data_IF_245181953538
#
_entry.id   IF_245181953538
#
_cell.length_a   1.000
_cell.length_b   1.000
_cell.length_c   1.000
_cell.angle_alpha   90.00
_cell.angle_beta   90.00
_cell.angle_gamma   90.00
#
_symmetry.space_group_name_H-M   'P 1'
#
loop_
_entity.id
_entity.type
_entity.pdbx_description
1 polymer ?
#
# COMPACT_ATOMS: atom_id res chain seq x y z
N UNK A 1 2.56 -5.27 14.76
CA UNK A 1 2.77 -4.91 16.09
C UNK A 1 3.17 -3.29 16.59
N UNK A 2 4.07 -2.56 16.35
CA UNK A 2 4.44 -1.42 16.13
C UNK A 2 2.83 -0.53 15.57
N UNK A 3 2.61 -0.69 15.01
CA UNK A 3 0.82 0.00 14.65
C UNK A 3 0.03 -0.02 15.17
N UNK A 4 0.12 -0.96 16.22
CA UNK A 4 -1.07 -1.04 17.29
C UNK A 4 -0.64 -0.03 18.48
N UNK A 5 0.87 -0.43 19.00
CA UNK A 5 0.87 0.27 20.23
C UNK A 5 0.97 2.00 19.54
N UNK A 6 0.93 2.33 18.77
CA UNK A 6 0.98 3.99 18.37
C UNK A 6 -0.39 4.20 18.46
N UNK A 7 -1.77 3.63 18.20
CA UNK A 7 -2.70 3.81 18.00
C UNK A 7 -2.73 3.94 19.56
N UNK A 8 -2.71 3.07 20.29
CA UNK A 8 -2.89 2.98 21.70
C UNK A 8 -2.17 4.09 22.62
N UNK A 9 -1.22 4.18 22.11
CA UNK A 9 -0.32 5.12 22.44
C UNK A 9 -1.22 6.84 22.91
N UNK A 10 -1.49 6.84 20.86
CA UNK A 10 -2.62 7.98 20.86
C UNK A 10 -4.10 7.92 21.42
N UNK A 11 -4.42 7.17 21.46
CA UNK A 11 -6.11 7.20 22.22
C UNK A 11 -5.71 6.92 23.53
N UNK A 12 -4.73 6.64 24.31
CA UNK A 12 -4.74 7.41 25.35
C UNK A 12 -4.20 8.44 25.66
N UNK A 13 -3.58 9.39 25.30
CA UNK A 13 -3.45 10.40 24.88
C UNK A 13 -4.44 11.48 24.67
N UNK A 14 -5.21 11.18 23.60
CA UNK A 14 -6.52 11.90 23.40
C UNK A 14 -7.58 11.79 24.72
N UNK A 15 -7.43 10.53 25.19
CA UNK A 15 -8.87 10.02 26.34
C UNK A 15 -8.04 10.93 27.38
N UNK A 16 -6.73 11.61 27.88
CA UNK A 16 -6.09 12.10 29.22
C UNK A 16 -6.44 13.69 29.12
N UNK A 17 -6.16 13.82 27.70
CA UNK A 17 -6.67 15.26 27.57
C UNK A 17 -8.24 15.67 27.13
N UNK A 18 -8.86 14.36 27.12
CA UNK A 18 -10.71 15.29 27.05
C UNK A 18 -10.86 14.45 28.38
N UNK A 19 -10.29 13.85 29.36
CA UNK A 19 -10.54 13.63 31.17
C UNK A 19 -10.24 15.43 31.73
N UNK A 20 -8.98 15.83 31.47
CA UNK A 20 -8.94 17.09 32.14
C UNK A 20 -9.84 18.30 30.73
N UNK A 21 -10.27 17.94 29.96
CA UNK A 21 -11.81 18.67 29.79
C UNK A 21 -12.83 18.55 29.54
N UNK A 22 -13.10 17.37 30.63
CA UNK A 22 -14.25 17.40 31.57
C UNK A 22 -14.35 17.49 32.69
N UNK A 23 -13.12 17.35 33.48
CA UNK A 23 -12.70 17.86 34.88
C UNK A 23 -12.85 19.50 34.44
N UNK A 24 -12.09 20.53 33.83
CA UNK A 24 -12.25 21.79 33.45
C UNK A 24 -14.07 22.50 33.15
N UNK A 25 -14.65 21.50 32.21
CA UNK A 25 -15.86 21.68 32.05
C UNK A 25 -16.77 21.89 32.92
N UNK A 26 -16.77 20.41 33.69
CA UNK A 26 -17.24 20.19 35.25
C UNK A 26 -17.50 21.65 36.03
N UNK A 27 -15.57 21.80 36.51
CA UNK A 27 -15.41 22.81 37.30
C UNK A 27 -16.77 24.24 36.72
N UNK A 28 -16.08 24.20 35.81
CA UNK A 28 -17.08 25.68 35.16
C UNK A 28 -19.07 25.40 35.42
N UNK A 29 -19.12 24.27 35.03
CA UNK A 29 -20.40 24.43 35.21
C UNK A 29 -20.44 24.34 36.70
N UNK A 30 -19.94 23.91 37.57
CA UNK A 30 -20.18 23.30 39.01
C UNK A 30 -20.32 25.32 39.44
N UNK A 31 -19.05 26.02 39.00
CA UNK A 31 -18.61 27.10 39.55
C UNK A 31 -20.26 28.49 39.14
N UNK A 32 -20.77 27.97 37.78
CA UNK A 32 -21.98 28.01 37.46
C UNK A 32 -23.23 28.09 38.50
N UNK A 33 -23.54 26.63 38.51
CA UNK A 33 -24.15 26.24 39.55
C UNK A 33 -24.16 26.94 41.24
N UNK A 34 -23.07 26.95 41.80
CA UNK A 34 -22.97 27.92 42.87
C UNK A 34 -22.98 29.09 42.75
N UNK A 35 -22.90 29.66 41.91
CA UNK A 35 -23.53 30.93 41.08
C UNK A 35 -25.28 31.42 41.14
N UNK A 36 -25.52 30.12 40.93
CA UNK A 36 -27.12 30.16 40.64
C UNK A 36 -28.10 29.99 42.18
N UNK A 37 -27.08 29.36 42.95
CA UNK A 37 -27.16 29.15 44.57
C UNK A 37 -27.02 30.41 45.13
N UNK A 38 -26.74 31.26 44.54
CA UNK A 38 -26.66 32.71 45.53
C UNK A 38 -28.17 33.42 44.33
N UNK A 39 -29.03 32.67 45.08
CA UNK A 39 -30.33 33.69 44.52
C UNK A 39 -30.27 34.97 45.22
N UNK A 40 -30.42 36.06 44.80
CA UNK A 40 -30.39 37.42 45.73
C UNK A 40 -31.85 37.87 46.42
N UNK A 41 -32.97 37.12 46.25
CA UNK A 41 -33.95 37.06 46.76
C UNK A 41 -34.05 35.80 48.48
N UNK A 42 -33.21 34.96 48.17
CA UNK A 42 -33.65 34.25 49.59
C UNK A 42 -32.94 34.89 50.36
N UNK A 43 -33.82 35.07 51.63
CA UNK A 43 -33.59 36.01 52.75
C UNK A 43 -32.54 35.09 53.93
N UNK A 44 -31.37 35.33 53.64
CA UNK A 44 -30.63 34.94 54.35
C UNK A 44 -30.68 35.95 55.36
N UNK A 45 -30.90 35.37 57.17
CA UNK A 45 -31.42 36.29 57.64
C UNK A 45 -29.62 37.16 58.41
N UNK A 46 -30.41 38.63 57.82
CA UNK A 46 -29.67 39.80 57.46
C UNK A 46 -28.64 40.26 59.11
N UNK A 47 -29.53 39.62 60.11
CA UNK A 47 -28.81 40.08 61.49
C UNK A 47 -27.20 39.19 62.01
N UNK A 48 -26.95 38.53 61.08
CA UNK A 48 -25.26 37.89 61.10
C UNK A 48 -24.79 38.08 60.26
N UNK A 49 -24.43 38.80 59.57
CA UNK A 49 -23.30 39.37 58.99
C UNK A 49 -22.41 40.37 59.40
N UNK A 50 -21.40 39.98 60.14
CA UNK A 50 -20.62 41.34 60.46
C UNK A 50 -19.99 42.04 59.30
N UNK A 51 -19.91 43.27 59.28
CA UNK A 51 -19.21 44.09 57.94
C UNK A 51 -18.06 43.65 57.55
N UNK A 52 -17.04 42.74 58.27
CA UNK A 52 -15.86 41.85 57.80
C UNK A 52 -16.71 40.81 56.63
N UNK A 53 -17.23 40.10 57.15
CA UNK A 53 -18.03 39.14 56.31
C UNK A 53 -18.19 39.25 54.87
N UNK A 54 -19.24 40.32 54.84
CA UNK A 54 -20.36 41.63 53.57
C UNK A 54 -18.02 41.90 52.84
N UNK A 55 -17.08 42.44 53.49
CA UNK A 55 -15.80 42.79 52.63
C UNK A 55 -15.47 41.37 52.70
N UNK A 56 -14.94 40.64 52.96
CA UNK A 56 -14.71 39.78 52.50
C UNK A 56 -15.09 39.26 51.14
N UNK A 57 -16.85 38.47 51.35
CA UNK A 57 -17.52 38.65 49.67
C UNK A 57 -17.11 39.32 49.05
N UNK A 58 -17.15 40.76 48.70
CA UNK A 58 -17.13 41.69 47.57
C UNK A 58 -15.83 40.93 47.24
N UNK A 59 -14.91 41.22 48.30
CA UNK A 59 -13.51 40.90 47.48
C UNK A 59 -13.18 39.47 46.85
N UNK A 60 -13.93 38.55 47.10
CA UNK A 60 -13.90 37.36 46.80
C UNK A 60 -14.48 37.14 45.30
N UNK A 61 -15.93 37.76 45.48
CA UNK A 61 -16.54 38.11 44.35
C UNK A 61 -15.69 38.67 42.78
N UNK A 62 -15.51 39.69 43.36
CA UNK A 62 -14.20 40.97 42.53
C UNK A 62 -13.25 40.01 41.52
N UNK A 63 -12.65 38.94 42.41
CA UNK A 63 -11.30 37.80 42.00
C UNK A 63 -11.97 36.86 40.90
N UNK A 64 -12.85 36.74 41.71
CA UNK A 64 -13.91 35.15 40.57
C UNK A 64 -13.75 36.18 38.98
N UNK A 65 -14.51 37.69 39.07
CA UNK A 65 -15.02 38.07 38.21
C UNK A 65 -13.71 38.81 37.19
N UNK A 66 -12.34 38.96 37.80
CA UNK A 66 -11.30 39.04 37.56
C UNK A 66 -10.79 38.02 36.76
N UNK A 67 -11.00 36.25 37.53
CA UNK A 67 -10.47 35.23 36.87
C UNK A 67 -11.25 34.81 35.43
N UNK A 68 -13.07 35.17 35.80
CA UNK A 68 -13.42 35.12 34.07
C UNK A 68 -13.06 36.00 33.30
N UNK A 69 -12.67 37.28 33.83
CA UNK A 69 -12.27 38.28 31.97
C UNK A 69 -11.05 37.65 31.81
N UNK A 70 -10.17 37.14 32.77
CA UNK A 70 -8.69 36.59 32.04
C UNK A 70 -8.86 35.45 31.11
N UNK A 71 -9.86 34.64 31.58
CA UNK A 71 -10.08 33.26 30.99
C UNK A 71 -10.82 33.37 29.54
N UNK A 72 -11.77 34.70 29.55
CA UNK A 72 -12.45 34.88 28.19
C UNK A 72 -11.22 35.85 27.28
N UNK A 73 -10.69 36.97 27.98
CA UNK A 73 -9.62 37.44 27.46
C UNK A 73 -8.61 36.49 26.72
N UNK A 74 -8.29 35.34 27.20
CA UNK A 74 -7.19 34.17 26.99
C UNK A 74 -8.01 33.77 26.13
N UNK A 75 -7.88 34.02 24.98
CA UNK A 75 -8.99 32.90 23.80
C UNK A 75 -7.89 31.61 23.48
N UNK A 76 -8.72 30.56 24.45
CA UNK A 76 -8.74 29.28 24.81
C UNK A 76 -9.17 28.57 23.74
N UNK A 77 -10.38 29.00 22.95
CA UNK A 77 -10.68 28.56 21.49
C UNK A 77 -9.55 29.25 20.46
N UNK A 78 -8.96 29.85 20.27
CA UNK A 78 -7.97 30.23 19.31
C UNK A 78 -6.64 29.65 20.18
N UNK A 79 -6.42 29.33 21.18
CA UNK A 79 -5.11 28.30 21.54
C UNK A 79 -5.17 27.12 21.36
N UNK A 80 -6.65 26.32 21.53
CA UNK A 80 -7.26 25.05 21.34
C UNK A 80 -6.55 25.17 19.64
N UNK A 81 -7.56 25.95 18.80
CA UNK A 81 -7.30 25.74 16.89
C UNK A 81 -6.63 25.89 16.80
N UNK A 82 -5.38 26.61 17.13
CA UNK A 82 -4.12 26.87 16.86
C UNK A 82 -3.07 25.21 17.44
N UNK A 83 -2.96 24.81 18.58
CA UNK A 83 -2.28 22.99 18.95
C UNK A 83 -3.59 22.23 17.92
N UNK A 84 -4.45 21.95 17.52
CA UNK A 84 -5.18 21.35 16.89
C UNK A 84 -4.47 21.49 15.61
N UNK A 85 -4.32 22.48 14.71
CA UNK A 85 -3.58 22.58 13.47
C UNK A 85 -2.04 22.35 13.69
N UNK A 86 -1.61 22.72 14.27
CA UNK A 86 -0.27 21.73 14.57
C UNK A 86 -0.16 20.59 15.05
N UNK A 87 -1.06 19.83 15.23
CA UNK A 87 -1.03 18.72 15.80
C UNK A 87 -1.33 17.97 14.43
N UNK A 88 -2.31 18.32 13.58
CA UNK A 88 -2.98 17.96 12.25
C UNK A 88 -1.50 17.76 11.44
N UNK A 89 -0.69 19.09 11.45
CA UNK A 89 0.55 19.28 10.42
C UNK A 89 1.53 18.49 10.70
N UNK A 90 1.92 17.77 12.24
CA UNK A 90 2.61 16.77 12.20
C UNK A 90 2.32 15.33 11.70
N UNK A 91 1.12 14.85 12.20
CA UNK A 91 0.42 13.73 11.72
C UNK A 91 0.40 13.47 9.90
N UNK A 92 0.18 14.47 9.28
CA UNK A 92 0.47 14.95 8.05
C UNK A 92 1.60 14.84 7.11
N UNK A 93 2.85 15.09 8.06
CA UNK A 93 4.37 14.68 8.08
C UNK A 93 4.69 13.80 8.51
N UNK A 94 4.20 13.04 9.28
CA UNK A 94 4.44 11.60 9.35
C UNK A 94 4.06 10.45 8.38
N UNK A 95 2.99 10.76 8.28
CA UNK A 95 2.21 9.99 7.08
C UNK A 95 2.86 9.69 5.68
N UNK A 96 3.04 11.34 5.09
CA UNK A 96 4.07 11.31 4.23
C UNK A 96 5.19 10.66 4.35
N UNK A 97 6.35 11.17 5.24
CA UNK A 97 7.46 10.34 5.80
C UNK A 97 7.24 8.74 5.66
N UNK A 98 6.26 7.97 5.92
CA UNK A 98 5.83 6.57 6.14
C UNK A 98 5.39 6.15 4.37
N UNK A 99 4.85 7.09 4.02
CA UNK A 99 4.50 6.61 2.78
C UNK A 99 5.92 6.22 1.75
N UNK A 100 6.75 7.46 2.01
CA UNK A 100 7.89 7.80 1.53
C UNK A 100 9.09 6.84 1.79
N UNK A 101 9.10 6.12 2.83
CA UNK A 101 9.96 4.93 3.34
C UNK A 101 9.53 3.68 2.89
N UNK A 102 8.01 3.45 2.46
CA UNK A 102 7.27 2.35 2.17
C UNK A 102 7.79 2.38 0.45
N UNK A 103 7.93 3.66 0.12
CA UNK A 103 8.37 4.13 -1.41
C UNK A 103 9.95 3.47 -1.29
N UNK A 104 10.58 3.94 -0.83
CA UNK A 104 11.70 3.83 -0.44
C UNK A 104 12.33 2.62 -0.52
N UNK A 105 11.25 1.11 0.64
CA UNK A 105 11.77 0.35 1.04
C UNK A 105 11.43 -0.40 -0.61
N UNK A 106 10.03 -0.02 -1.61
CA UNK A 106 9.95 -0.74 -2.33
C UNK A 106 10.93 -0.82 -3.71
N UNK A 107 11.44 0.47 -3.94
CA UNK A 107 12.29 0.97 -4.83
C UNK A 107 13.86 0.88 -4.80
N UNK A 108 14.05 0.27 -3.37
CA UNK A 108 15.90 -0.08 -3.17
C UNK A 108 15.63 -1.93 -3.21
N UNK A 109 15.10 -2.39 -3.21
CA UNK A 109 14.57 -4.11 -3.53
C UNK A 109 14.98 -4.36 -4.74
N UNK A 110 14.40 -3.91 -5.70
CA UNK A 110 14.27 -4.21 -7.02
C UNK A 110 14.59 -3.71 -8.45
N UNK A 111 16.42 -3.23 -8.12
CA UNK A 111 16.97 -2.32 -8.86
C UNK A 111 17.56 -3.43 -10.44
N UNK A 112 17.52 -4.66 -10.15
CA UNK A 112 17.83 -5.04 -11.37
C UNK A 112 17.09 -6.96 -10.63
N UNK A 113 16.11 -7.32 -11.33
CA UNK A 113 15.06 -8.52 -10.52
C UNK A 113 16.32 -9.33 -11.00
N UNK A 114 17.20 -9.76 -12.01
CA UNK A 114 18.57 -10.19 -12.19
C UNK A 114 18.74 -10.93 -13.38
N UNK A 115 19.65 -11.73 -13.57
CA UNK A 115 19.92 -12.25 -14.79
C UNK A 115 19.42 -13.99 -14.56
N UNK A 116 19.31 -14.68 -15.34
CA UNK A 116 19.13 -16.22 -15.60
C UNK A 116 18.03 -16.17 -14.34
N UNK A 117 17.16 -16.02 -13.95
CA UNK A 117 15.69 -15.98 -13.47
C UNK A 117 14.96 -17.21 -14.47
N UNK A 118 14.83 -18.16 -13.15
CA UNK A 118 13.60 -19.18 -13.68
C UNK A 118 12.36 -18.22 -13.49
N UNK A 119 10.90 -18.36 -14.11
CA UNK A 119 9.77 -17.54 -13.60
C UNK A 119 8.56 -18.96 -13.58
N UNK A 120 8.32 -19.06 -12.18
CA UNK A 120 7.22 -20.38 -12.04
C UNK A 120 5.93 -20.07 -11.50
N UNK A 121 5.29 -20.95 -11.79
CA UNK A 121 3.69 -20.05 -11.64
C UNK A 121 3.33 -20.79 -10.39
N UNK A 122 2.25 -19.63 -9.48
CA UNK A 122 1.75 -20.40 -8.32
C UNK A 122 1.30 -21.50 -8.38
N UNK A 123 -0.47 -21.05 -8.79
CA UNK A 123 -1.29 -22.24 -9.46
C UNK A 123 -1.17 -23.46 -9.53
N UNK A 124 -0.23 -23.78 -10.40
CA UNK A 124 0.14 -24.64 -11.31
C UNK A 124 2.06 -24.37 -11.24
N UNK A 125 2.59 -25.19 -10.33
CA UNK A 125 4.31 -25.36 -10.27
C UNK A 125 4.88 -25.86 -11.12
N UNK A 126 4.66 -25.23 -12.22
CA UNK A 126 5.07 -25.38 -13.66
C UNK A 126 6.14 -24.42 -13.82
N UNK A 127 7.32 -24.73 -14.83
CA UNK A 127 8.42 -23.13 -15.24
C UNK A 127 7.29 -22.86 -16.17
N UNK A 128 7.61 -21.47 -16.73
CA UNK A 128 7.12 -20.91 -17.72
C UNK A 128 8.69 -20.52 -18.92
N UNK A 129 8.58 -21.24 -20.09
CA UNK A 129 9.53 -21.18 -21.48
C UNK A 129 9.00 -20.61 -22.80
N UNK A 130 9.91 -20.01 -23.61
CA UNK A 130 10.29 -20.53 -24.79
C UNK A 130 9.95 -21.62 -25.39
N UNK A 131 9.01 -22.25 -26.54
CA UNK A 131 9.14 -23.69 -26.46
C UNK A 131 9.81 -24.15 -28.14
N UNK A 132 11.03 -24.56 -27.84
CA UNK A 132 11.52 -25.23 -29.12
C UNK A 132 10.47 -25.56 -30.34
N UNK A 133 10.83 -25.48 -31.23
CA UNK A 133 10.11 -26.19 -32.29
C UNK A 133 8.81 -26.07 -32.57
N UNK A 134 7.75 -25.13 -31.90
CA UNK A 134 6.56 -24.70 -31.37
C UNK A 134 6.37 -23.04 -32.15
N UNK A 135 7.31 -22.61 -33.18
CA UNK A 135 6.79 -21.30 -33.61
C UNK A 135 5.60 -21.06 -34.13
N UNK A 136 5.20 -19.88 -33.88
CA UNK A 136 3.87 -19.56 -34.42
C UNK A 136 3.78 -19.20 -35.68
N UNK A 137 4.46 -18.77 -36.10
CA UNK A 137 4.91 -18.38 -37.81
C UNK A 137 6.66 -17.48 -37.19
N UNK A 138 7.34 -17.20 -38.70
CA UNK A 138 8.40 -16.83 -38.75
C UNK A 138 9.05 -15.79 -37.70
N UNK A 139 8.43 -15.21 -37.32
CA UNK A 139 9.16 -13.98 -36.45
C UNK A 139 8.55 -14.26 -34.85
N UNK A 140 7.97 -15.28 -34.73
CA UNK A 140 7.43 -15.77 -33.13
C UNK A 140 7.09 -16.95 -32.77
N UNK A 141 7.45 -16.90 -31.41
CA UNK A 141 7.75 -18.31 -31.05
C UNK A 141 7.10 -18.35 -29.73
N UNK A 142 6.31 -19.56 -29.62
CA UNK A 142 5.05 -19.73 -28.57
C UNK A 142 6.03 -20.17 -27.36
N UNK A 143 5.11 -19.21 -26.28
CA UNK A 143 5.60 -19.41 -24.72
C UNK A 143 4.22 -20.31 -23.84
N UNK A 144 4.92 -21.30 -23.25
CA UNK A 144 4.25 -21.95 -21.99
C UNK A 144 4.37 -22.12 -21.12
N UNK A 145 4.03 -23.02 -20.28
CA UNK A 145 4.32 -23.17 -18.65
C UNK A 145 4.70 -24.92 -19.30
N UNK A 146 5.26 -25.65 -18.17
CA UNK A 146 5.90 -27.09 -18.54
C UNK A 146 5.41 -28.06 -17.62
N UNK A 147 4.45 -28.68 -18.28
CA UNK A 147 3.66 -29.43 -17.03
C UNK A 147 4.65 -30.49 -16.20
N UNK A 148 5.33 -30.80 -16.13
CA UNK A 148 6.23 -32.00 -15.40
C UNK A 148 7.17 -31.28 -14.51
N UNK A 149 7.36 -29.70 -14.43
CA UNK A 149 7.60 -29.29 -13.24
C UNK A 149 8.94 -29.01 -13.23
N UNK A 150 10.19 -30.26 -13.96
CA UNK A 150 11.39 -29.93 -13.99
C UNK A 150 11.64 -28.86 -14.99
N UNK A 151 12.51 -27.97 -14.98
CA UNK A 151 13.18 -27.03 -15.97
C UNK A 151 14.53 -27.05 -16.43
N UNK A 152 15.25 -26.38 -17.52
CA UNK A 152 16.12 -26.62 -18.24
C UNK A 152 16.79 -25.02 -18.36
N UNK A 153 17.20 -25.00 -19.32
CA UNK A 153 18.21 -23.64 -19.51
C UNK A 153 17.13 -23.25 -20.94
N UNK A 154 16.09 -23.68 -20.87
CA UNK A 154 15.26 -22.88 -21.87
C UNK A 154 13.74 -21.72 -20.72
N UNK A 155 14.15 -22.76 -19.35
CA UNK A 155 13.21 -21.60 -18.25
C UNK A 155 14.23 -20.62 -17.79
N UNK A 156 15.09 -19.89 -18.17
CA UNK A 156 15.60 -18.73 -18.14
C UNK A 156 15.67 -17.87 -18.61
N UNK A 157 15.32 -16.42 -17.71
CA UNK A 157 14.82 -15.50 -18.31
C UNK A 157 15.96 -14.35 -17.94
N UNK A 158 16.21 -13.73 -18.31
CA UNK A 158 16.92 -12.18 -18.20
C UNK A 158 15.82 -11.37 -18.13
N UNK A 159 15.77 -10.38 -16.58
CA UNK A 159 14.90 -9.00 -16.47
C UNK A 159 15.50 -8.26 -16.60
N UNK A 160 15.16 -7.69 -17.45
CA UNK A 160 16.13 -5.95 -17.63
C UNK A 160 15.18 -5.00 -16.91
N UNK A 161 15.79 -4.39 -16.38
CA UNK A 161 14.78 -3.28 -16.07
C UNK A 161 14.96 -1.90 -17.40
N UNK A 162 14.16 -1.18 -17.50
CA UNK A 162 13.68 -0.17 -18.68
C UNK A 162 13.59 1.21 -17.85
N UNK A 163 14.43 2.07 -17.97
CA UNK A 163 14.16 3.33 -17.43
C UNK A 163 14.00 3.59 -16.31
N UNK A 164 13.42 5.03 -15.63
CA UNK A 164 12.84 4.99 -14.29
C UNK A 164 11.98 4.24 -13.80
N UNK A 165 10.84 4.24 -14.72
CA UNK A 165 9.72 3.80 -14.46
C UNK A 165 9.41 2.23 -13.67
N UNK A 166 8.82 1.83 -13.39
CA UNK A 166 9.01 0.15 -12.96
C UNK A 166 8.35 -0.96 -13.69
N UNK A 167 9.30 -0.13 -15.09
CA UNK A 167 9.20 -1.49 -16.43
C UNK A 167 10.54 -1.90 -16.79
N UNK A 168 10.08 -3.16 -17.20
CA UNK A 168 10.82 -4.46 -17.19
C UNK A 168 10.84 -5.13 -18.64
N UNK A 169 11.95 -5.48 -19.20
CA UNK A 169 11.51 -6.35 -20.66
C UNK A 169 12.53 -7.78 -20.06
N UNK A 170 11.58 -8.72 -20.14
CA UNK A 170 11.52 -9.67 -19.84
C UNK A 170 12.57 -10.75 -21.15
N UNK A 171 13.44 -11.08 -21.45
CA UNK A 171 14.48 -11.99 -22.52
C UNK A 171 14.91 -13.31 -22.39
N UNK A 172 14.02 -14.41 -22.88
CA UNK A 172 14.83 -15.67 -22.80
C UNK A 172 16.29 -16.10 -22.79
N UNK A 173 17.27 -16.04 -22.05
CA UNK A 173 18.62 -16.59 -22.12
C UNK A 173 18.67 -17.52 -23.26
N UNK A 174 18.04 -18.41 -23.66
CA UNK A 174 18.80 -19.35 -24.49
C UNK A 174 18.33 -18.55 -25.76
N UNK A 175 17.27 -17.73 -26.18
CA UNK A 175 17.05 -17.80 -27.74
C UNK A 175 17.35 -16.20 -27.61
N UNK A 176 17.95 -15.47 -26.98
CA UNK A 176 17.87 -14.13 -26.77
C UNK A 176 16.61 -13.21 -27.50
N UNK A 177 15.23 -14.10 -27.52
CA UNK A 177 14.65 -13.29 -27.67
C UNK A 177 12.95 -12.72 -26.63
N UNK A 178 12.91 -11.30 -27.09
CA UNK A 178 11.83 -10.81 -25.77
C UNK A 178 10.26 -11.12 -25.96
N UNK A 179 9.75 -11.25 -24.34
CA UNK A 179 8.56 -11.25 -24.28
C UNK A 179 7.66 -10.12 -24.27
N UNK A 180 6.66 -10.66 -25.12
CA UNK A 180 6.00 -9.69 -25.47
C UNK A 180 4.43 -9.93 -25.94
N UNK A 181 3.25 -9.27 -25.66
CA UNK A 181 2.34 -9.60 -25.41
C UNK A 181 1.34 -9.10 -27.08
N UNK A 182 0.75 -10.43 -27.65
CA UNK A 182 0.89 -9.64 -29.31
C UNK A 182 -0.56 -8.79 -29.24
N UNK A 183 -0.69 -8.19 -30.64
CA UNK A 183 -1.55 -7.08 -30.75
C UNK A 183 -2.75 -8.15 -31.15
N UNK A 184 -3.89 -6.90 -31.46
CA UNK A 184 -5.21 -7.22 -31.39
C UNK A 184 -6.17 -8.13 -32.60
N UNK A 185 -5.51 -8.21 -33.30
CA UNK A 185 -5.28 -9.08 -35.08
C UNK A 185 -4.65 -10.90 -34.26
N UNK A 186 -4.38 -10.85 -33.11
CA UNK A 186 -3.18 -12.32 -32.66
C UNK A 186 -4.00 -12.73 -31.26
N UNK A 187 -5.27 -12.33 -30.86
CA UNK A 187 -5.70 -12.61 -29.61
C UNK A 187 -6.07 -13.83 -29.82
N UNK A 188 -6.35 -14.61 -28.78
CA UNK A 188 -7.04 -15.75 -28.69
C UNK A 188 -8.64 -15.93 -29.07
N UNK A 189 -9.04 -15.16 -27.93
CA UNK A 189 -10.21 -14.58 -28.07
C UNK A 189 -10.26 -13.36 -27.61
N UNK A 190 -11.99 -12.78 -27.33
CA UNK A 190 -12.30 -11.42 -27.24
C UNK A 190 -11.36 -11.02 -25.90
N UNK A 191 -11.26 -11.77 -24.54
CA UNK A 191 -10.83 -11.97 -23.64
C UNK A 191 -9.04 -11.98 -23.34
N UNK A 192 -8.89 -12.96 -24.42
CA UNK A 192 -7.61 -13.47 -23.66
C UNK A 192 -6.42 -13.04 -24.96
N UNK A 193 -5.41 -12.46 -25.02
CA UNK A 193 -4.37 -12.61 -25.40
C UNK A 193 -3.29 -12.98 -25.48
N UNK A 194 -2.37 -13.65 -26.59
CA UNK A 194 -1.53 -14.52 -26.95
C UNK A 194 -0.15 -13.61 -26.56
N UNK A 195 0.73 -14.55 -25.62
CA UNK A 195 2.23 -13.93 -25.25
C UNK A 195 3.24 -14.67 -26.14
N UNK A 196 4.08 -13.74 -26.58
CA UNK A 196 4.97 -14.27 -27.50
C UNK A 196 6.51 -14.35 -26.93
N UNK A 197 7.89 -14.75 -27.38
CA UNK A 197 8.90 -14.34 -27.88
C UNK A 197 9.19 -13.59 -29.00
N UNK A 198 9.79 -12.78 -29.42
CA UNK A 198 9.99 -12.07 -30.73
C UNK A 198 11.60 -12.68 -31.22
N UNK A 199 11.52 -13.55 -31.90
CA UNK A 199 12.52 -14.22 -32.80
C UNK A 199 13.85 -13.27 -33.70
N UNK A 200 13.36 -11.96 -34.16
CA UNK A 200 14.28 -11.24 -33.87
C UNK A 200 15.40 -10.63 -33.75
N UNK A 201 15.32 -10.96 -31.92
CA UNK A 201 16.15 -10.31 -30.51
C UNK A 201 16.24 -8.88 -30.85
N UNK A 202 15.47 -7.83 -31.82
CA UNK A 202 15.23 -6.48 -31.23
C UNK A 202 14.05 -6.43 -30.66
N UNK A 203 14.47 -5.67 -29.64
CA UNK A 203 12.95 -5.45 -28.87
C UNK A 203 12.26 -4.72 -29.46
N UNK A 204 10.93 -5.69 -29.22
CA UNK A 204 9.84 -5.09 -30.00
C UNK A 204 9.22 -3.60 -28.95
N UNK A 205 8.57 -2.85 -29.21
CA UNK A 205 7.92 -1.60 -29.22
C UNK A 205 7.31 -1.60 -27.55
N UNK A 206 6.39 -0.85 -27.38
CA UNK A 206 5.57 -0.66 -26.22
C UNK A 206 5.33 -2.23 -25.51
N UNK A 207 4.82 -3.09 -26.61
CA UNK A 207 4.25 -4.41 -26.47
C UNK A 207 5.35 -5.41 -25.29
N UNK A 208 6.66 -4.81 -25.42
CA UNK A 208 7.76 -5.59 -24.39
C UNK A 208 7.89 -5.15 -22.99
N UNK A 209 7.56 -4.36 -22.89
CA UNK A 209 7.00 -3.53 -21.42
C UNK A 209 6.07 -4.15 -20.28
N UNK A 210 6.79 -4.72 -19.46
CA UNK A 210 6.18 -5.84 -18.14
C UNK A 210 6.54 -4.38 -16.75
N UNK A 211 5.55 -4.39 -16.27
CA UNK A 211 5.02 -4.03 -14.95
C UNK A 211 5.11 -5.64 -13.68
N UNK A 212 6.23 -5.54 -13.21
CA UNK A 212 6.70 -6.84 -12.27
C UNK A 212 5.95 -5.89 -10.67
N UNK A 213 4.73 -6.75 -10.13
CA UNK A 213 4.13 -5.92 -8.65
C UNK A 213 4.73 -7.32 -7.88
N UNK A 214 4.91 -7.02 -6.66
CA UNK A 214 5.11 -8.12 -5.47
C UNK A 214 3.32 -8.15 -4.57
N UNK A 215 3.01 -9.84 -4.50
CA UNK A 215 1.73 -9.76 -4.33
C UNK A 215 2.11 -10.18 -2.67
N UNK A 216 2.92 -10.91 -2.48
CA UNK A 216 3.05 -11.29 -0.99
C UNK A 216 4.08 -12.49 -1.30
N UNK A 217 4.06 -13.07 0.53
CA UNK A 217 4.61 -14.52 0.84
C UNK A 217 4.03 -15.63 0.83
N UNK A 218 4.06 -16.70 0.44
CA UNK A 218 3.51 -17.65 1.49
C UNK A 218 4.28 -18.08 2.78
N UNK A 219 3.64 -19.01 3.49
CA UNK A 219 4.10 -19.53 4.60
C UNK A 219 5.17 -20.19 4.61
N UNK A 220 6.04 -20.60 4.04
CA UNK A 220 7.16 -20.46 3.61
C UNK A 220 8.85 -19.60 3.53
N UNK A 221 7.87 -18.12 2.94
CA UNK A 221 8.40 -17.19 2.67
C UNK A 221 8.77 -16.68 1.56
N UNK A 222 8.12 -17.32 0.79
CA UNK A 222 8.09 -17.35 -0.92
C UNK A 222 7.48 -16.54 -1.58
N UNK A 223 8.28 -15.78 -2.37
CA UNK A 223 7.56 -14.48 -2.84
C UNK A 223 7.03 -14.53 -4.44
N UNK A 224 5.51 -13.88 -4.47
CA UNK A 224 5.15 -14.03 -5.67
C UNK A 224 4.73 -12.70 -6.20
N UNK A 225 4.84 -12.96 -7.57
CA UNK A 225 4.65 -11.00 -8.13
C UNK A 225 3.61 -11.57 -9.31
N UNK A 226 3.03 -10.67 -9.65
CA UNK A 226 2.12 -10.09 -10.72
C UNK A 226 3.04 -9.91 -11.99
N UNK A 227 2.78 -9.87 -13.07
CA UNK A 227 3.71 -9.26 -14.31
C UNK A 227 2.10 -8.56 -14.73
N UNK A 228 2.29 -7.44 -15.77
CA UNK A 228 1.31 -6.92 -16.12
C UNK A 228 2.06 -6.32 -17.55
N UNK A 229 1.31 -6.34 -18.98
CA UNK A 229 1.86 -5.74 -19.96
C UNK A 229 1.17 -4.58 -19.74
N UNK A 230 2.56 -3.43 -19.70
CA UNK A 230 1.83 -1.64 -19.61
C UNK A 230 1.25 -1.23 -20.75
N UNK A 231 1.33 -2.08 -22.30
CA UNK A 231 0.70 -1.57 -23.29
C UNK A 231 -0.60 -1.61 -23.94
N UNK A 232 -1.11 -2.96 -22.72
CA UNK A 232 -2.35 -3.35 -22.61
C UNK A 232 -3.35 -3.03 -21.34
N UNK A 233 -2.71 -3.06 -19.75
CA UNK A 233 -2.90 -3.00 -18.90
C UNK A 233 -3.48 -4.15 -18.81
N UNK A 234 -2.81 -5.33 -19.23
CA UNK A 234 -3.37 -7.02 -18.99
C UNK A 234 -2.43 -7.88 -18.36
N UNK A 235 -3.00 -8.94 -17.08
CA UNK A 235 -2.29 -9.33 -16.26
C UNK A 235 -1.61 -11.02 -16.92
N UNK A 236 -0.54 -11.30 -16.70
CA UNK A 236 0.39 -12.58 -17.48
C UNK A 236 -0.23 -13.34 -16.33
N UNK A 237 -0.58 -14.52 -16.85
CA UNK A 237 -1.03 -15.96 -16.06
C UNK A 237 -1.52 -17.36 -17.13
N UNK A 238 -1.05 -18.28 -16.31
CA UNK A 238 -1.26 -19.61 -16.91
C UNK A 238 -2.50 -20.33 -16.69
N UNK A 239 -3.33 -21.14 -18.10
CA UNK A 239 -4.42 -21.46 -17.67
C UNK A 239 -5.10 -21.97 -17.93
N UNK A 240 -6.13 -22.49 -16.38
CA UNK A 240 -6.47 -23.80 -16.56
C UNK A 240 -7.68 -24.76 -17.88
N UNK A 241 -7.18 -25.63 -17.47
CA UNK A 241 -8.28 -26.35 -18.34
C UNK A 241 -7.96 -26.37 -19.96
N UNK A 242 -6.73 -25.70 -20.33
CA UNK A 242 -6.55 -25.13 -21.94
C UNK A 242 -5.00 -25.60 -22.06
N UNK A 243 -4.98 -26.24 -21.96
CA UNK A 243 -3.25 -27.74 -22.40
C UNK A 243 -3.41 -27.91 -23.63
N UNK A 244 -2.31 -27.08 -24.63
CA UNK A 244 -1.92 -27.27 -25.63
C UNK A 244 -1.51 -28.63 -25.81
N UNK A 245 -1.11 -29.50 -25.01
CA UNK A 245 -0.87 -31.20 -25.40
C UNK A 245 -0.25 -31.33 -23.42
N UNK A 246 0.09 -32.71 -23.19
CA UNK A 246 -0.07 -33.79 -22.10
C UNK A 246 1.43 -32.74 -21.39
N UNK A 247 2.12 -32.30 -21.96
CA UNK A 247 3.74 -31.37 -21.50
C UNK A 247 3.54 -29.91 -21.10
N UNK A 248 2.70 -29.25 -22.07
CA UNK A 248 2.44 -27.89 -22.23
C UNK A 248 1.25 -27.23 -22.19
N UNK A 249 0.96 -25.85 -21.30
CA UNK A 249 -0.43 -25.20 -21.12
C UNK A 249 0.01 -23.94 -21.21
N UNK A 250 -1.04 -23.18 -21.79
CA UNK A 250 -1.02 -22.07 -22.54
C UNK A 250 -0.97 -20.64 -21.47
N UNK A 251 -0.34 -19.56 -21.56
CA UNK A 251 -0.01 -18.77 -21.25
C UNK A 251 -0.25 -17.58 -22.07
N UNK A 252 -0.91 -16.63 -21.20
CA UNK A 252 -1.90 -15.54 -22.00
C UNK A 252 -1.75 -14.31 -21.20
N UNK A 253 -2.00 -13.30 -21.71
CA UNK A 253 -2.65 -11.90 -20.72
C UNK A 253 -4.01 -11.52 -20.77
N UNK A 254 -4.90 -11.26 -19.61
CA UNK A 254 -6.12 -11.13 -19.72
C UNK A 254 -6.18 -9.68 -18.94
N UNK A 255 -7.34 -8.51 -19.16
CA UNK A 255 -8.05 -7.95 -18.59
C UNK A 255 -8.85 -8.39 -17.33
N UNK A 256 -8.33 -8.62 -16.02
CA UNK A 256 -9.24 -8.91 -15.08
C UNK A 256 -10.73 -7.75 -14.94
N UNK A 257 -11.79 -8.67 -15.16
CA UNK A 257 -12.96 -7.50 -14.36
C UNK A 257 -12.30 -6.70 -13.26
N UNK A 258 -13.02 -5.41 -13.67
CA UNK A 258 -12.54 -4.51 -12.15
C UNK A 258 -12.74 -4.81 -10.63
N UNK A 259 -14.29 -5.99 -10.74
CA UNK A 259 -14.34 -6.68 -9.34
C UNK A 259 -13.73 -8.02 -8.72
N UNK A 260 -12.71 -8.80 -9.94
CA UNK A 260 -11.68 -9.61 -9.74
C UNK A 260 -10.24 -8.95 -9.15
N UNK A 261 -9.96 -9.13 -7.94
CA UNK A 261 -8.86 -8.70 -7.42
C UNK A 261 -7.67 -10.25 -7.74
N UNK A 262 -7.00 -9.38 -8.77
CA UNK A 262 -5.77 -10.23 -8.74
C UNK A 262 -5.06 -10.54 -8.06
N UNK A 263 -4.88 -10.02 -7.03
CA UNK A 263 -3.93 -10.78 -5.84
C UNK A 263 -4.89 -11.64 -4.68
N UNK A 264 -5.91 -12.60 -5.55
CA UNK A 264 -6.34 -14.05 -5.14
C UNK A 264 -6.49 -14.68 -6.18
N UNK A 265 -5.99 -13.90 -7.63
CA UNK A 265 -5.56 -15.43 -8.49
C UNK A 265 -4.90 -15.89 -8.56
N UNK A 266 -3.89 -17.04 -8.28
CA UNK A 266 -2.73 -17.78 -7.95
C UNK A 266 -2.71 -18.13 -9.42
N UNK A 267 -3.40 -18.18 -10.50
CA UNK A 267 -3.08 -17.95 -12.35
C UNK A 267 -2.06 -16.93 -11.94
N UNK A 268 -2.25 -15.92 -11.81
CA UNK A 268 -1.63 -14.90 -12.51
C UNK A 268 -0.30 -14.50 -11.15
N UNK A 269 0.07 -15.09 -10.08
CA UNK A 269 0.95 -15.21 -9.52
C UNK A 269 2.47 -16.29 -9.62
N UNK A 270 3.52 -15.47 -9.75
CA UNK A 270 4.50 -15.94 -10.66
C UNK A 270 5.69 -15.77 -9.46
N UNK A 271 6.53 -16.98 -8.93
CA UNK A 271 7.71 -16.89 -8.29
C UNK A 271 8.67 -16.58 -9.11
N UNK A 272 9.56 -15.70 -8.66
CA UNK A 272 10.93 -15.47 -9.28
C UNK A 272 11.84 -15.34 -9.05
N UNK A 273 12.72 -16.51 -9.04
CA UNK A 273 14.01 -16.67 -8.46
C UNK A 273 15.12 -16.52 -9.41
N UNK A 274 16.21 -15.46 -8.72
CA UNK A 274 17.40 -15.11 -9.74
C UNK A 274 18.56 -15.93 -9.77
N UNK A 275 19.47 -16.13 -10.17
CA UNK A 275 21.08 -16.22 -9.65
C UNK A 275 21.23 -15.32 -9.50
N UNK A 276 21.92 -14.92 -8.31
CA UNK A 276 22.88 -14.22 -7.64
C UNK A 276 23.87 -13.50 -8.84
N UNK A 277 24.71 -12.96 -8.96
CA UNK A 277 25.66 -12.86 -9.64
C UNK A 277 26.86 -12.99 -8.07
N UNK A 278 27.47 -14.80 -8.21
CA UNK A 278 28.72 -14.66 -7.14
C UNK A 278 29.56 -13.41 -7.52
N UNK A 279 29.37 -12.48 -6.91
CA UNK A 279 30.74 -11.39 -6.54
C UNK A 279 31.97 -12.21 -6.70
N UNK A 280 32.47 -12.49 -7.31
CA UNK A 280 33.98 -13.34 -7.17
C UNK A 280 34.92 -12.26 -6.11
N UNK A 281 35.07 -12.57 -4.87
CA UNK A 281 35.68 -11.84 -3.69
C UNK A 281 37.50 -11.80 -4.27
#
# INVERSE_FOLDING_TARGET
MLRHIFLLIFVCALTYALEDYDEISNTLEKTKIIKSFADPNEKIDENLKTDKESSILNDLNRKVDQIIEHLEQNNVTQIMEQYKSEILSEIQQLVNKANDHQCEKKSKSMSDLGRNCTIRNRRFPEYFYPADGFDYDSSRRRVFTWIPGDHDFQCLWDIERFGADSKYKIKSVKYEEYLYAAADDLKHDNDRRRVFTWKPKTSCECQCYWEIEFVGNDQSGKKYFTIKNTDFGEYFYAVDGLNYDDDRRHVFTWKFDPDHDVTNDYQSHWEIECQMKSTMI
#
